data_IF_058774851239
#
_entry.id   IF_058774851239
#
_cell.length_a   1.000
_cell.length_b   1.000
_cell.length_c   1.000
_cell.angle_alpha   90.00
_cell.angle_beta   90.00
_cell.angle_gamma   90.00
#
_symmetry.space_group_name_H-M   'P 1'
#
loop_
_entity.id
_entity.type
_entity.pdbx_description
1 polymer ?
#
# COMPACT_ATOMS: atom_id res chain seq x y z
N UNK A 1 -21.66 -15.91 -57.10
CA UNK A 1 -20.23 -15.81 -56.47
C UNK A 1 -21.12 -14.85 -55.18
N UNK A 2 -21.09 -16.00 -53.69
CA UNK A 2 -20.96 -15.51 -52.25
C UNK A 2 -20.14 -15.67 -51.93
N UNK A 3 -19.12 -14.75 -50.91
CA UNK A 3 -17.92 -14.95 -50.06
C UNK A 3 -18.25 -15.52 -48.95
N UNK A 4 -17.21 -16.35 -49.18
CA UNK A 4 -16.79 -17.45 -47.98
C UNK A 4 -16.25 -16.62 -46.95
N UNK A 5 -17.24 -15.96 -45.87
CA UNK A 5 -16.25 -15.56 -44.47
C UNK A 5 -16.73 -16.92 -43.29
N UNK A 6 -16.05 -17.57 -43.44
CA UNK A 6 -15.14 -18.32 -42.58
C UNK A 6 -14.54 -17.66 -40.99
N UNK A 7 -15.31 -17.23 -40.17
CA UNK A 7 -14.40 -16.94 -39.12
C UNK A 7 -13.64 -17.95 -37.98
N UNK A 8 -12.55 -18.20 -37.66
CA UNK A 8 -11.41 -18.69 -37.25
C UNK A 8 -12.12 -19.07 -35.34
N UNK A 9 -11.88 -20.73 -36.11
CA UNK A 9 -11.99 -21.45 -35.10
C UNK A 9 -12.01 -21.51 -33.64
N UNK A 10 -12.36 -20.80 -32.85
CA UNK A 10 -12.12 -21.14 -31.15
C UNK A 10 -11.61 -22.49 -30.97
N UNK A 11 -10.35 -22.45 -30.96
CA UNK A 11 -9.17 -23.54 -30.04
C UNK A 11 -10.16 -23.92 -28.83
N UNK A 12 -11.08 -24.77 -28.67
CA UNK A 12 -11.45 -24.99 -27.20
C UNK A 12 -10.01 -25.55 -26.36
N UNK A 13 -9.59 -24.72 -25.65
CA UNK A 13 -8.30 -24.82 -25.13
C UNK A 13 -9.25 -25.12 -23.64
N UNK A 14 -8.99 -26.29 -23.25
CA UNK A 14 -9.63 -27.25 -22.22
C UNK A 14 -8.75 -26.97 -21.05
N UNK A 15 -8.54 -26.12 -20.21
CA UNK A 15 -7.75 -25.67 -19.28
C UNK A 15 -8.29 -26.97 -18.11
N UNK A 16 -7.47 -27.74 -17.97
CA UNK A 16 -7.26 -28.56 -16.59
C UNK A 16 -6.74 -27.77 -15.57
N UNK A 17 -7.63 -27.89 -14.51
CA UNK A 17 -7.51 -27.16 -13.18
C UNK A 17 -6.46 -28.40 -12.78
N UNK A 18 -4.95 -28.03 -12.44
CA UNK A 18 -4.26 -28.73 -11.79
C UNK A 18 -4.42 -28.64 -10.55
N UNK A 19 -4.92 -29.77 -10.30
CA UNK A 19 -4.74 -30.33 -8.84
C UNK A 19 -3.38 -30.49 -8.56
N UNK A 20 -2.44 -29.60 -7.57
CA UNK A 20 -1.06 -29.23 -7.32
C UNK A 20 -0.05 -27.86 -7.35
N UNK A 21 0.88 -27.39 -6.91
CA UNK A 21 1.81 -26.98 -7.19
C UNK A 21 2.58 -27.34 -8.15
N UNK A 22 1.95 -27.24 -9.18
CA UNK A 22 3.19 -27.81 -10.24
C UNK A 22 3.95 -26.22 -10.52
N UNK A 23 5.22 -26.08 -10.43
CA UNK A 23 6.05 -25.11 -10.93
C UNK A 23 5.97 -24.96 -12.23
N UNK A 24 5.60 -23.41 -12.56
CA UNK A 24 5.51 -23.61 -14.48
C UNK A 24 6.71 -23.38 -14.84
N UNK A 25 7.21 -24.03 -16.14
CA UNK A 25 8.28 -24.76 -16.92
C UNK A 25 7.58 -24.57 -18.30
N UNK A 26 9.09 -23.81 -19.02
CA UNK A 26 8.99 -23.38 -20.34
C UNK A 26 7.70 -22.72 -20.57
N UNK A 27 6.92 -22.86 -21.88
CA UNK A 27 5.67 -22.42 -22.44
C UNK A 27 5.02 -21.77 -21.28
N UNK A 28 4.70 -22.21 -20.53
CA UNK A 28 3.60 -22.30 -19.26
C UNK A 28 4.22 -21.05 -18.67
N UNK A 29 5.83 -20.64 -18.50
CA UNK A 29 5.94 -19.56 -17.80
C UNK A 29 6.06 -18.21 -18.76
N UNK A 30 5.54 -18.26 -20.07
CA UNK A 30 5.17 -16.60 -20.95
C UNK A 30 3.67 -16.80 -20.70
N UNK A 31 2.86 -17.68 -20.68
CA UNK A 31 1.71 -17.91 -20.42
C UNK A 31 1.07 -16.79 -19.04
N UNK A 32 2.19 -17.36 -17.77
CA UNK A 32 2.18 -16.95 -16.73
C UNK A 32 2.59 -15.59 -16.81
N UNK A 33 3.88 -14.98 -17.92
CA UNK A 33 3.91 -13.61 -18.17
C UNK A 33 2.41 -12.45 -18.60
N UNK A 34 2.21 -13.03 -19.69
CA UNK A 34 0.79 -12.18 -20.07
C UNK A 34 0.11 -12.53 -19.23
N UNK A 35 -0.62 -13.52 -17.97
CA UNK A 35 -1.42 -13.35 -17.56
C UNK A 35 -1.03 -12.26 -16.12
N UNK A 36 -0.05 -12.19 -15.76
CA UNK A 36 0.64 -11.28 -14.55
C UNK A 36 0.95 -9.86 -14.59
N UNK A 37 1.09 -9.46 -16.62
CA UNK A 37 1.46 -8.24 -16.72
C UNK A 37 0.08 -8.15 -17.06
N UNK A 38 -0.82 -8.50 -18.22
CA UNK A 38 -2.65 -7.93 -18.18
C UNK A 38 -2.87 -7.61 -17.24
N UNK A 39 -2.89 -8.48 -16.09
CA UNK A 39 -2.94 -7.95 -14.26
C UNK A 39 -3.13 -7.09 -14.05
N UNK A 40 -1.54 -6.76 -13.93
CA UNK A 40 -1.23 -5.46 -13.37
C UNK A 40 -1.60 -4.65 -14.48
N UNK A 41 -1.88 -4.45 -15.49
CA UNK A 41 -2.01 -3.39 -16.66
C UNK A 41 -3.34 -3.15 -16.53
N UNK A 42 -4.29 -3.87 -15.93
CA UNK A 42 -6.24 -3.60 -16.41
C UNK A 42 -7.13 -3.84 -15.57
N UNK A 43 -6.65 -3.77 -13.90
CA UNK A 43 -6.92 -4.78 -13.22
C UNK A 43 -7.83 -3.01 -12.00
N UNK A 44 -9.10 -3.05 -12.77
CA UNK A 44 -10.52 -2.75 -11.99
C UNK A 44 -11.29 -4.06 -11.48
N UNK A 45 -11.17 -4.42 -10.28
CA UNK A 45 -11.64 -5.44 -9.91
C UNK A 45 -12.65 -5.03 -8.66
N UNK A 46 -13.38 -5.36 -8.36
CA UNK A 46 -14.59 -5.94 -7.52
C UNK A 46 -14.31 -7.14 -7.36
N UNK A 47 -14.56 -7.74 -5.63
CA UNK A 47 -14.22 -9.21 -4.71
C UNK A 47 -15.38 -8.83 -3.85
N UNK A 48 -16.47 -9.90 -3.94
CA UNK A 48 -17.34 -9.86 -2.88
C UNK A 48 -16.91 -11.60 -2.20
N UNK A 49 -16.19 -11.65 -1.24
CA UNK A 49 -15.85 -12.92 -0.41
C UNK A 49 -15.80 -12.77 1.13
N UNK A 50 -15.95 -13.71 1.78
CA UNK A 50 -15.79 -14.61 3.01
C UNK A 50 -14.40 -14.15 3.46
N UNK A 51 -13.83 -13.67 4.27
CA UNK A 51 -12.92 -13.41 4.91
C UNK A 51 -12.87 -14.07 6.67
N UNK A 52 -11.48 -14.32 6.89
CA UNK A 52 -11.65 -15.00 7.88
C UNK A 52 -10.33 -14.19 9.18
N UNK A 53 -10.78 -13.72 10.44
CA UNK A 53 -10.28 -13.04 11.57
C UNK A 53 -10.19 -13.81 12.39
N UNK A 54 -9.28 -13.66 13.16
CA UNK A 54 -8.95 -14.46 14.59
C UNK A 54 -9.05 -13.74 15.34
N UNK A 55 -9.31 -12.14 15.59
CA UNK A 55 -9.74 -11.46 16.40
C UNK A 55 -10.71 -12.28 17.89
N UNK A 56 -10.29 -11.37 19.11
CA UNK A 56 -10.71 -11.53 20.30
C UNK A 56 -11.81 -10.60 20.28
N UNK A 57 -12.96 -10.52 19.91
CA UNK A 57 -13.72 -9.08 20.50
C UNK A 57 -13.93 -8.61 22.25
N UNK A 58 -13.87 -7.26 22.45
CA UNK A 58 -13.81 -7.16 23.90
C UNK A 58 -15.36 -7.30 24.37
N UNK A 59 -16.31 -7.37 22.93
CA UNK A 59 -17.79 -7.09 23.22
C UNK A 59 -18.37 -8.75 22.75
N UNK A 60 -18.63 -9.49 23.05
CA UNK A 60 -19.36 -11.29 22.78
C UNK A 60 -20.42 -10.82 21.67
N UNK A 61 -21.19 -9.85 21.54
CA UNK A 61 -22.20 -9.75 20.57
C UNK A 61 -21.75 -9.10 18.95
N UNK A 62 -21.71 -9.11 17.93
CA UNK A 62 -21.27 -8.78 16.87
C UNK A 62 -20.08 -8.58 16.08
N UNK A 63 -18.80 -8.88 16.37
CA UNK A 63 -17.85 -9.18 15.64
C UNK A 63 -17.15 -10.96 15.26
N UNK A 64 -17.92 -11.01 13.80
CA UNK A 64 -17.64 -12.22 13.55
C UNK A 64 -16.34 -12.24 13.10
N UNK A 65 -15.82 -14.14 13.18
CA UNK A 65 -14.85 -14.57 12.66
C UNK A 65 -15.13 -14.49 11.00
N UNK A 66 -15.90 -14.75 10.63
CA UNK A 66 -16.32 -15.29 9.30
C UNK A 66 -17.38 -14.28 8.52
N UNK A 67 -16.88 -13.30 7.68
CA UNK A 67 -17.71 -12.36 7.31
C UNK A 67 -17.45 -11.95 6.10
N UNK A 68 -18.45 -10.81 5.42
CA UNK A 68 -17.99 -10.57 3.91
C UNK A 68 -17.54 -9.31 3.75
N UNK A 69 -16.41 -9.41 3.19
CA UNK A 69 -16.41 -8.13 2.16
C UNK A 69 -16.55 -8.04 0.74
N UNK A 70 -16.17 -6.75 0.66
CA UNK A 70 -16.96 -5.91 -0.42
C UNK A 70 -16.08 -5.50 -1.34
N UNK A 71 -14.55 -5.66 -1.57
CA UNK A 71 -13.85 -4.94 -2.04
C UNK A 71 -13.59 -4.07 -3.64
N UNK A 72 -13.37 -3.00 -3.45
CA UNK A 72 -12.90 -2.19 -5.29
C UNK A 72 -11.90 -1.82 -5.26
N UNK A 73 -11.10 -2.10 -6.24
CA UNK A 73 -9.79 -1.81 -6.18
C UNK A 73 -9.47 -1.45 -7.72
N UNK A 74 -8.88 -0.07 -8.32
CA UNK A 74 -8.29 0.09 -9.12
C UNK A 74 -6.91 0.17 -9.36
N UNK A 75 -6.47 -0.49 -9.32
CA UNK A 75 -4.23 -0.58 -9.67
C UNK A 75 -3.90 -0.71 -11.15
N UNK A 76 -3.03 0.30 -10.86
CA UNK A 76 -1.88 1.18 -12.54
C UNK A 76 -1.25 2.31 -12.07
N UNK A 77 -0.92 2.84 -13.17
CA UNK A 77 -0.27 4.15 -13.17
C UNK A 77 -1.54 4.88 -14.27
N UNK A 78 -1.62 6.12 -13.64
CA UNK A 78 -2.85 7.02 -13.83
C UNK A 78 -2.45 8.04 -13.68
N UNK A 79 -3.08 9.50 -14.25
CA UNK A 79 -2.72 11.03 -13.69
C UNK A 79 -3.70 11.03 -12.20
N UNK A 80 -2.73 11.98 -11.39
CA UNK A 80 -3.14 12.46 -9.84
C UNK A 80 -4.93 12.76 -9.64
N UNK A 81 -4.36 11.64 -8.55
CA UNK A 81 -6.25 11.25 -7.92
C UNK A 81 -7.78 11.13 -8.68
N UNK A 82 -7.83 11.27 -10.14
CA UNK A 82 -8.64 10.36 -10.68
C UNK A 82 -9.11 9.25 -10.11
N UNK A 83 -8.34 7.95 -10.01
CA UNK A 83 -9.11 6.68 -9.51
C UNK A 83 -9.56 6.60 -7.96
N UNK A 84 -8.82 7.45 -7.46
CA UNK A 84 -9.21 8.12 -6.17
C UNK A 84 -10.79 8.79 -6.27
N UNK A 85 -10.76 9.64 -6.75
CA UNK A 85 -12.24 10.62 -6.92
C UNK A 85 -13.15 9.00 -7.79
N UNK A 86 -12.83 8.43 -8.37
CA UNK A 86 -13.59 7.19 -8.80
C UNK A 86 -14.67 6.46 -8.11
N UNK A 87 -13.15 6.09 -6.78
CA UNK A 87 -13.70 5.12 -6.14
C UNK A 87 -14.29 6.01 -5.95
N UNK A 88 -14.59 6.98 -4.86
CA UNK A 88 -15.38 7.94 -3.92
C UNK A 88 -16.95 8.60 -4.73
N UNK A 89 -16.50 8.25 -6.13
CA UNK A 89 -18.10 7.96 -6.94
C UNK A 89 -18.79 7.26 -6.64
N UNK A 90 -17.70 5.79 -6.76
CA UNK A 90 -18.84 4.67 -6.81
C UNK A 90 -19.17 4.42 -5.06
N UNK A 91 -18.70 4.36 -4.22
CA UNK A 91 -19.23 4.69 -2.65
C UNK A 91 -20.44 5.78 -2.65
N UNK A 92 -20.27 6.99 -3.47
CA UNK A 92 -21.62 7.60 -2.82
C UNK A 92 -22.64 6.89 -3.85
N UNK A 93 -22.49 6.39 -5.00
CA UNK A 93 -23.90 5.48 -6.01
C UNK A 93 -24.08 4.59 -5.03
N UNK A 94 -23.40 3.80 -5.03
CA UNK A 94 -23.83 2.56 -3.96
C UNK A 94 -24.48 2.72 -3.03
N UNK A 95 -24.56 4.15 -1.99
CA UNK A 95 -25.32 4.14 -0.80
C UNK A 95 -26.25 4.69 -1.21
N UNK A 96 -26.59 5.91 -2.59
CA UNK A 96 -27.57 6.26 -2.96
C UNK A 96 -28.63 4.79 -3.62
N UNK A 97 -28.25 4.14 -4.06
CA UNK A 97 -28.68 2.50 -4.40
C UNK A 97 -29.09 1.79 -3.24
N UNK A 98 -28.56 1.63 -2.41
CA UNK A 98 -28.75 1.77 -1.12
C UNK A 98 -30.02 2.16 -0.10
N UNK A 99 -29.97 3.74 -0.47
CA UNK A 99 -30.97 4.63 0.20
C UNK A 99 -30.47 4.92 1.52
N UNK A 100 -28.99 4.87 1.63
CA UNK A 100 -28.42 5.19 3.18
C UNK A 100 -27.57 6.36 3.26
N UNK A 101 -28.05 7.38 3.76
CA UNK A 101 -27.46 8.64 3.53
C UNK A 101 -26.10 7.90 5.02
N UNK A 102 -24.95 8.77 4.20
CA UNK A 102 -23.14 8.72 4.52
C UNK A 102 -22.96 10.17 4.40
N UNK A 103 -21.84 9.69 5.26
CA UNK A 103 -20.63 10.76 5.22
C UNK A 103 -19.37 9.96 4.68
N UNK A 104 -18.16 10.30 3.75
CA UNK A 104 -17.35 9.74 3.90
C UNK A 104 -16.33 10.77 4.53
N UNK A 105 -15.76 10.23 5.13
CA UNK A 105 -14.59 11.06 6.02
C UNK A 105 -13.41 10.95 5.05
N UNK A 106 -12.69 11.85 4.94
CA UNK A 106 -11.09 12.25 4.40
C UNK A 106 -10.19 12.71 4.98
N UNK A 107 -9.13 11.86 4.48
CA UNK A 107 -7.69 12.27 5.34
C UNK A 107 -6.63 12.13 4.16
N UNK A 108 -5.58 12.60 4.74
CA UNK A 108 -4.43 12.40 3.36
C UNK A 108 -2.91 11.97 4.64
N UNK A 109 -2.41 10.88 3.72
CA UNK A 109 -1.32 10.15 4.57
C UNK A 109 -0.64 11.10 4.47
N UNK A 110 0.23 11.75 3.71
CA UNK A 110 0.86 12.84 4.17
C UNK A 110 0.99 13.91 4.76
N UNK A 111 -0.40 13.96 4.66
CA UNK A 111 -0.48 15.25 5.89
C UNK A 111 -0.66 15.04 7.17
N UNK A 112 -0.90 13.69 7.10
CA UNK A 112 -0.91 12.94 8.43
C UNK A 112 0.56 13.02 8.89
N UNK A 113 1.45 12.47 7.97
CA UNK A 113 2.91 11.86 8.21
C UNK A 113 3.74 13.47 8.84
N UNK A 114 3.40 14.87 8.36
CA UNK A 114 4.24 16.12 8.20
C UNK A 114 3.37 16.59 9.57
N UNK A 115 2.20 16.27 10.20
CA UNK A 115 1.60 16.33 11.40
C UNK A 115 2.47 15.16 12.14
N UNK A 116 2.93 14.46 11.89
CA UNK A 116 4.06 13.66 12.74
C UNK A 116 4.94 14.31 13.49
N UNK A 117 5.51 14.56 11.88
CA UNK A 117 6.93 15.40 12.14
C UNK A 117 7.07 16.33 13.03
N UNK A 118 6.03 17.23 12.97
CA UNK A 118 5.69 18.47 13.77
C UNK A 118 5.35 18.18 14.62
N UNK A 119 5.41 16.72 15.51
CA UNK A 119 5.04 16.46 16.77
C UNK A 119 3.23 17.06 17.22
N UNK A 120 2.12 16.50 16.13
CA UNK A 120 1.10 16.57 16.46
C UNK A 120 0.39 15.28 15.89
N UNK A 121 0.10 14.64 17.32
CA UNK A 121 -0.65 13.20 17.24
C UNK A 121 -2.06 13.18 18.05
N UNK A 122 -2.89 12.49 17.88
CA UNK A 122 -4.51 12.27 18.39
C UNK A 122 -4.54 12.66 19.86
N UNK A 123 -5.65 12.78 20.77
CA UNK A 123 -6.09 13.12 21.83
C UNK A 123 -6.42 12.14 23.06
N UNK A 124 -7.88 12.12 23.78
CA UNK A 124 -7.76 12.38 24.94
C UNK A 124 -7.74 11.11 25.48
N UNK A 125 -7.58 9.46 24.78
CA UNK A 125 -6.81 8.60 24.98
C UNK A 125 -5.32 8.40 24.58
N UNK A 126 -5.41 8.95 23.53
CA UNK A 126 -3.82 9.16 22.60
C UNK A 126 -2.56 9.64 23.33
N UNK A 127 -3.29 11.30 24.29
CA UNK A 127 -2.30 11.66 24.91
C UNK A 127 -1.80 10.77 25.93
N UNK A 128 -2.78 10.14 26.66
CA UNK A 128 -2.33 8.90 27.79
C UNK A 128 -1.65 8.01 27.55
N UNK A 129 -1.83 7.32 26.21
CA UNK A 129 -0.86 6.19 25.19
C UNK A 129 0.48 6.89 24.62
N UNK A 130 0.34 8.15 24.63
CA UNK A 130 1.67 8.59 24.03
C UNK A 130 2.56 9.36 25.27
N UNK A 131 1.85 9.70 26.54
CA UNK A 131 2.76 10.21 27.52
C UNK A 131 3.26 8.84 27.66
N UNK A 132 2.64 7.21 27.91
CA UNK A 132 3.53 5.95 27.97
C UNK A 132 3.99 5.73 27.10
N UNK A 133 4.58 6.34 25.99
CA UNK A 133 5.15 6.13 24.51
C UNK A 133 6.25 6.98 24.53
N UNK A 134 6.23 8.18 25.84
CA UNK A 134 7.49 9.03 26.08
C UNK A 134 7.24 10.24 25.21
N UNK A 135 5.92 10.71 24.68
CA UNK A 135 6.01 11.77 24.73
C UNK A 135 5.72 12.96 25.12
N UNK A 136 6.51 14.20 25.25
CA UNK A 136 5.91 15.17 26.07
C UNK A 136 4.96 15.54 26.26
N UNK A 137 4.42 16.49 27.63
CA UNK A 137 2.99 17.27 27.85
C UNK A 137 2.79 18.23 26.90
N UNK A 138 4.20 18.84 26.49
CA UNK A 138 4.01 20.35 25.53
C UNK A 138 3.25 19.76 24.16
N UNK A 139 3.74 18.97 23.71
CA UNK A 139 3.96 18.21 22.61
C UNK A 139 2.32 17.72 22.42
N UNK A 140 2.27 17.19 23.48
CA UNK A 140 0.46 16.78 23.58
C UNK A 140 -0.43 18.15 23.20
N UNK A 141 -0.91 18.93 24.43
CA UNK A 141 -1.54 20.24 24.53
C UNK A 141 -1.53 20.63 23.08
N UNK A 142 -0.36 20.82 22.37
CA UNK A 142 -0.92 21.40 21.02
C UNK A 142 -1.49 20.79 19.95
N UNK A 143 -1.87 19.64 19.98
CA UNK A 143 -2.69 18.49 19.03
C UNK A 143 -3.68 18.54 19.52
N UNK A 144 -4.33 18.26 20.59
CA UNK A 144 -5.69 18.52 20.79
C UNK A 144 -6.44 19.42 20.05
N UNK A 145 -5.96 20.83 19.71
CA UNK A 145 -6.96 21.99 19.04
C UNK A 145 -7.13 21.35 17.62
N UNK A 146 -6.31 20.42 16.96
CA UNK A 146 -6.09 20.43 15.42
C UNK A 146 -6.73 19.09 14.76
N UNK A 147 -6.66 17.89 15.81
CA UNK A 147 -6.91 17.09 15.45
C UNK A 147 -8.63 16.41 15.77
N UNK A 148 -8.92 17.43 17.01
CA UNK A 148 -10.72 17.40 16.54
C UNK A 148 -11.60 18.13 15.51
N UNK A 149 -11.19 18.66 15.03
CA UNK A 149 -11.42 19.36 13.66
C UNK A 149 -12.34 18.57 12.11
N UNK A 150 -13.40 18.82 12.10
CA UNK A 150 -13.62 18.15 10.57
C UNK A 150 -14.22 18.97 10.00
N UNK A 151 -14.37 19.29 8.92
CA UNK A 151 -15.40 20.68 7.84
C UNK A 151 -15.25 20.56 6.86
N UNK A 152 -15.63 20.87 5.85
CA UNK A 152 -16.05 20.73 4.19
C UNK A 152 -14.28 20.94 3.88
N UNK A 153 -14.34 20.37 2.49
CA UNK A 153 -12.61 19.66 2.08
C UNK A 153 -11.82 21.51 2.17
N UNK A 154 -12.28 22.51 1.34
CA UNK A 154 -11.87 23.78 0.97
C UNK A 154 -11.92 24.66 2.61
N UNK A 155 -12.65 24.35 3.41
CA UNK A 155 -12.00 24.99 4.26
C UNK A 155 -11.23 24.17 5.34
N UNK A 156 -10.70 23.06 5.35
CA UNK A 156 -10.00 22.14 5.93
C UNK A 156 -8.88 22.74 5.33
N UNK A 157 -8.79 22.98 3.97
CA UNK A 157 -7.30 23.16 2.83
C UNK A 157 -6.96 24.83 3.07
N UNK A 158 -7.70 25.72 3.30
CA UNK A 158 -7.32 27.02 3.62
C UNK A 158 -6.60 26.85 5.10
N UNK A 159 -6.93 26.23 5.87
CA UNK A 159 -6.45 26.46 7.50
C UNK A 159 -5.60 25.83 6.99
N UNK A 160 -4.90 24.58 6.80
CA UNK A 160 -3.65 24.00 6.66
C UNK A 160 -2.58 25.06 6.12
N UNK A 161 -3.30 25.63 4.74
CA UNK A 161 -2.70 26.97 3.81
C UNK A 161 -2.00 28.02 4.96
N UNK A 162 -2.69 28.00 5.70
CA UNK A 162 -2.57 29.28 6.54
C UNK A 162 -1.97 29.31 7.56
N UNK A 163 -1.39 27.88 8.06
CA UNK A 163 -0.87 27.55 8.91
C UNK A 163 0.96 27.08 8.58
N UNK A 164 1.81 28.42 8.66
CA UNK A 164 3.23 28.67 8.10
C UNK A 164 4.18 27.41 8.37
N UNK A 165 3.96 26.73 9.21
CA UNK A 165 4.68 25.09 9.79
C UNK A 165 4.59 24.40 8.92
N UNK A 166 2.88 24.10 8.65
CA UNK A 166 2.14 23.05 7.94
C UNK A 166 2.75 23.38 6.11
N UNK A 167 2.64 24.48 6.20
CA UNK A 167 2.39 24.97 4.24
C UNK A 167 4.34 24.71 4.65
N UNK A 168 4.93 25.03 4.75
CA UNK A 168 6.32 24.77 4.73
C UNK A 168 7.26 23.37 4.80
N UNK A 169 6.13 22.09 4.98
CA UNK A 169 6.45 21.30 4.80
C UNK A 169 6.04 20.40 3.48
N UNK A 170 6.97 19.85 2.92
CA UNK A 170 7.11 19.37 1.74
C UNK A 170 5.96 18.48 1.76
N UNK A 171 5.82 17.60 2.46
CA UNK A 171 5.45 16.55 2.36
C UNK A 171 3.59 16.71 2.75
N UNK A 172 3.47 17.74 3.51
CA UNK A 172 2.34 17.65 4.03
C UNK A 172 1.38 18.90 2.30
N UNK A 173 2.74 19.77 1.94
CA UNK A 173 2.20 20.33 0.26
C UNK A 173 2.09 19.91 -0.74
N UNK A 174 2.30 18.84 -0.53
CA UNK A 174 1.87 17.39 -1.43
C UNK A 174 0.53 16.83 -1.00
N UNK A 175 0.69 16.58 -0.18
CA UNK A 175 -0.82 16.13 0.15
C UNK A 175 -1.79 17.18 0.40
N UNK A 176 -1.46 18.48 0.35
CA UNK A 176 -2.68 19.08 0.03
C UNK A 176 -2.98 19.46 -1.30
N UNK A 177 -2.14 19.24 -2.16
CA UNK A 177 -2.18 19.73 -3.40
C UNK A 177 -2.96 18.61 -3.96
N UNK A 178 -2.89 17.02 -3.58
CA UNK A 178 -3.37 16.09 -4.25
C UNK A 178 -5.04 16.00 -3.55
N UNK A 179 -5.13 16.42 -2.36
CA UNK A 179 -6.42 16.59 -1.55
C UNK A 179 -7.45 18.33 -2.71
N UNK A 180 -6.54 19.18 -3.06
CA UNK A 180 -7.09 20.55 -3.67
C UNK A 180 -7.67 19.72 -5.19
N UNK A 181 -6.86 18.98 -5.81
CA UNK A 181 -7.26 18.32 -6.98
C UNK A 181 -8.46 17.31 -6.87
N UNK A 182 -8.41 16.35 -5.81
CA UNK A 182 -9.25 15.63 -6.18
C UNK A 182 -10.31 16.93 -5.39
N UNK A 183 -10.77 17.82 -4.20
CA UNK A 183 -11.52 18.44 -4.66
C UNK A 183 -12.31 18.62 -5.91
N UNK A 184 -11.46 19.27 -6.72
CA UNK A 184 -11.98 19.85 -7.92
C UNK A 184 -12.56 18.60 -8.86
N UNK A 185 -12.37 17.54 -8.66
CA UNK A 185 -13.04 16.01 -9.39
C UNK A 185 -14.43 15.80 -8.62
N UNK A 186 -14.25 15.90 -7.13
CA UNK A 186 -15.87 15.28 -6.78
C UNK A 186 -16.43 16.79 -6.54
N UNK A 187 -16.17 17.99 -7.61
CA UNK A 187 -17.03 18.68 -7.77
C UNK A 187 -17.71 18.56 -9.02
N UNK A 188 -16.66 18.28 -10.15
CA UNK A 188 -17.29 17.89 -11.75
C UNK A 188 -18.00 17.00 -11.23
N UNK A 189 -18.14 15.87 -10.71
CA UNK A 189 -18.50 14.42 -10.17
C UNK A 189 -19.59 14.60 -9.66
N UNK A 190 -20.28 15.82 -8.55
CA UNK A 190 -21.40 16.16 -8.11
C UNK A 190 -21.37 15.42 -6.80
N UNK A 191 -20.30 15.18 -6.12
CA UNK A 191 -20.12 13.94 -5.07
C UNK A 191 -19.57 14.84 -3.76
N UNK A 192 -19.18 16.11 -4.02
CA UNK A 192 -18.46 16.98 -2.77
C UNK A 192 -18.81 17.09 -1.70
N UNK A 193 -20.66 17.25 -2.00
CA UNK A 193 -21.23 17.29 -0.49
C UNK A 193 -21.30 16.22 0.61
N UNK A 194 -21.63 15.05 0.05
CA UNK A 194 -21.09 13.59 0.64
C UNK A 194 -19.49 13.46 1.39
N UNK A 195 -18.62 14.17 1.38
CA UNK A 195 -17.24 14.22 1.63
C UNK A 195 -16.93 14.94 2.82
N UNK A 196 -16.42 14.85 4.05
CA UNK A 196 -15.77 15.38 5.00
C UNK A 196 -14.36 15.53 5.07
N UNK A 197 -13.73 16.07 5.35
CA UNK A 197 -12.07 16.47 5.17
C UNK A 197 -11.78 16.47 6.82
N UNK A 198 -10.94 15.40 7.26
CA UNK A 198 -10.53 15.44 9.05
C UNK A 198 -9.74 14.93 9.25
N UNK A 199 -8.47 15.70 10.19
CA UNK A 199 -7.07 15.43 10.16
C UNK A 199 -7.06 14.20 11.32
N UNK A 200 -8.27 13.80 11.94
CA UNK A 200 -8.49 12.67 12.99
C UNK A 200 -8.39 11.22 12.34
N UNK A 201 -8.70 11.07 11.26
CA UNK A 201 -9.03 9.98 10.49
C UNK A 201 -7.93 9.65 10.56
N UNK A 202 -7.08 8.46 11.25
CA UNK A 202 -5.72 7.78 10.90
C UNK A 202 -6.03 6.20 11.11
N UNK A 203 -5.61 5.35 9.68
CA UNK A 203 -6.57 4.31 9.21
C UNK A 203 -4.82 3.69 8.56
N UNK A 204 -4.62 2.32 8.57
CA UNK A 204 -4.15 1.54 7.89
C UNK A 204 -2.64 2.11 8.01
N UNK A 205 -2.02 3.02 8.43
CA UNK A 205 -1.24 3.10 9.07
C UNK A 205 0.45 2.86 8.38
N UNK A 206 0.36 0.83 8.52
CA UNK A 206 1.38 0.28 7.72
C UNK A 206 1.03 -0.10 6.43
N UNK A 207 0.27 0.43 5.48
CA UNK A 207 -0.02 0.27 4.26
C UNK A 207 -0.81 1.34 3.17
N UNK A 208 -0.97 2.17 3.72
CA UNK A 208 -2.15 3.68 2.92
C UNK A 208 -0.44 4.52 2.96
N UNK A 209 -0.16 5.25 1.83
CA UNK A 209 0.43 6.20 1.39
C UNK A 209 -0.29 7.88 0.89
N UNK A 210 -1.70 7.61 0.42
CA UNK A 210 -2.09 8.86 0.01
C UNK A 210 -3.30 8.88 0.70
N UNK A 211 -4.68 8.99 -0.12
CA UNK A 211 -5.98 9.50 0.49
C UNK A 211 -6.67 8.20 1.05
N UNK A 212 -7.06 8.51 2.26
CA UNK A 212 -7.71 7.51 3.04
C UNK A 212 -9.22 8.23 3.49
N UNK A 213 -10.05 6.76 3.40
CA UNK A 213 -11.27 7.19 3.86
C UNK A 213 -12.34 6.23 4.59
N UNK A 214 -13.15 6.69 5.25
CA UNK A 214 -14.14 6.02 6.34
C UNK A 214 -15.15 6.59 5.47
N UNK A 215 -16.58 5.42 5.56
CA UNK A 215 -17.60 5.95 5.12
C UNK A 215 -18.43 5.09 6.21
N UNK A 216 -19.22 6.69 6.91
CA UNK A 216 -20.00 6.41 8.21
C UNK A 216 -21.04 6.30 8.14
N UNK A 217 -22.31 6.17 8.62
CA UNK A 217 -23.89 6.88 8.36
C UNK A 217 -24.32 7.10 8.96
N UNK A 218 -25.00 8.62 8.25
CA UNK A 218 -25.50 9.63 8.90
C UNK A 218 -26.83 9.09 10.00
N UNK A 219 -26.59 9.95 10.96
CA UNK A 219 -28.08 9.55 12.06
C UNK A 219 -29.59 9.58 11.00
N UNK A 220 -29.93 8.47 11.16
CA UNK A 220 -31.80 8.38 10.75
C UNK A 220 -32.21 9.76 11.40
N UNK A 221 -32.60 10.65 10.86
CA UNK A 221 -33.75 11.92 11.11
C UNK A 221 -34.80 11.34 11.50
N UNK A 222 -35.55 10.17 11.19
CA UNK A 222 -36.52 9.27 11.50
C UNK A 222 -36.25 8.62 12.88
N UNK A 223 -34.84 8.32 13.20
CA UNK A 223 -34.64 6.85 14.37
C UNK A 223 -33.90 7.09 14.76
N UNK A 224 -33.48 8.02 16.02
CA UNK A 224 -32.41 8.52 17.18
C UNK A 224 -31.99 7.32 17.47
N UNK A 225 -32.28 6.59 18.05
CA UNK A 225 -31.57 4.83 18.44
C UNK A 225 -30.63 4.01 17.23
N UNK A 226 -31.30 4.42 16.11
CA UNK A 226 -30.03 3.56 15.13
C UNK A 226 -28.71 4.88 14.66
N UNK A 227 -28.48 5.47 15.66
CA UNK A 227 -27.77 6.97 15.00
C UNK A 227 -26.20 6.63 15.56
N UNK A 228 -26.02 4.86 15.81
CA UNK A 228 -24.79 5.15 16.26
C UNK A 228 -24.17 3.58 15.82
N UNK A 229 -24.55 3.71 14.21
CA UNK A 229 -23.39 2.67 13.49
C UNK A 229 -21.84 2.75 13.52
N UNK A 230 -21.54 2.10 13.47
CA UNK A 230 -19.86 2.51 13.32
C UNK A 230 -19.84 2.22 11.77
N UNK A 231 -18.43 2.54 11.50
CA UNK A 231 -18.19 2.79 9.82
C UNK A 231 -18.65 1.59 9.64
N UNK A 232 -18.97 1.54 8.03
CA UNK A 232 -19.60 0.49 7.32
C UNK A 232 -19.06 0.18 5.64
N UNK A 233 -18.34 1.19 5.41
CA UNK A 233 -17.14 0.99 4.81
C UNK A 233 -15.70 1.72 4.92
N UNK A 234 -14.81 1.59 4.41
CA UNK A 234 -13.27 2.13 4.46
C UNK A 234 -12.21 1.78 3.31
N UNK A 235 -11.22 2.62 3.01
CA UNK A 235 -10.27 2.58 1.99
C UNK A 235 -9.32 3.51 2.16
N UNK A 236 -8.68 3.43 1.02
CA UNK A 236 -7.79 4.26 0.68
C UNK A 236 -6.30 3.90 -0.42
N UNK A 237 -5.70 5.17 -0.36
CA UNK A 237 -4.47 4.70 -1.77
C UNK A 237 -3.66 4.11 -0.86
N UNK A 238 -2.77 2.84 -1.79
CA UNK A 238 -1.67 2.30 -0.42
C UNK A 238 -0.83 2.18 -1.93
N UNK A 239 0.15 2.91 -3.03
CA UNK A 239 0.80 2.88 -3.48
C UNK A 239 2.09 1.81 -2.11
N UNK A 240 3.22 1.17 -3.58
CA UNK A 240 4.33 0.97 -2.72
C UNK A 240 5.08 -0.78 -3.87
N UNK A 241 6.09 -0.63 -3.42
CA UNK A 241 6.67 -1.38 -4.78
C UNK A 241 6.83 -2.86 -4.44
N UNK A 242 5.13 -3.15 -3.93
CA UNK A 242 4.68 -4.71 -3.56
C UNK A 242 5.20 -5.26 -5.01
N UNK A 243 4.37 -4.72 -6.14
CA UNK A 243 4.40 -4.84 -7.50
C UNK A 243 5.50 -5.47 -8.10
N UNK A 244 6.73 -4.14 -7.84
CA UNK A 244 7.85 -4.88 -8.38
C UNK A 244 8.83 -5.48 -7.57
N UNK A 245 8.73 -5.67 -6.27
CA UNK A 245 9.11 -6.49 -5.10
C UNK A 245 8.97 -7.58 -6.22
N UNK A 246 7.43 -8.32 -6.37
CA UNK A 246 6.91 -9.53 -7.05
C UNK A 246 7.97 -9.76 -8.77
N UNK A 247 7.97 -8.58 -9.52
CA UNK A 247 8.52 -9.08 -10.58
C UNK A 247 10.04 -9.03 -10.52
N UNK A 248 10.58 -8.32 -9.38
CA UNK A 248 12.06 -8.34 -9.77
C UNK A 248 12.43 -9.89 -9.36
N UNK A 249 11.23 -10.60 -8.03
CA UNK A 249 11.49 -12.12 -7.55
C UNK A 249 11.10 -12.78 -8.32
N UNK A 250 10.38 -12.40 -9.65
CA UNK A 250 10.42 -13.52 -10.83
C UNK A 250 11.41 -13.70 -11.79
N UNK A 251 11.70 -12.74 -12.21
CA UNK A 251 13.15 -12.60 -12.68
C UNK A 251 14.19 -13.47 -12.39
N UNK A 252 14.08 -13.27 -10.90
CA UNK A 252 15.55 -13.76 -10.27
C UNK A 252 15.40 -15.91 -10.25
N UNK A 253 14.14 -16.14 -9.98
CA UNK A 253 13.87 -17.29 -10.09
C UNK A 253 13.68 -18.01 -11.24
N UNK A 254 13.27 -17.30 -12.66
CA UNK A 254 13.79 -17.20 -14.13
C UNK A 254 15.06 -17.52 -14.33
N UNK A 255 16.15 -16.64 -13.93
CA UNK A 255 17.27 -17.03 -14.00
C UNK A 255 18.27 -18.23 -13.09
N UNK A 256 17.06 -18.87 -12.72
CA UNK A 256 17.12 -19.66 -11.75
C UNK A 256 17.86 -19.54 -9.92
N UNK A 257 17.59 -18.73 -9.52
CA UNK A 257 18.06 -17.67 -8.65
C UNK A 257 16.92 -17.98 -7.28
N UNK A 258 17.01 -18.63 -6.15
CA UNK A 258 16.72 -18.51 -5.10
C UNK A 258 16.16 -16.77 -4.49
N UNK A 259 14.88 -16.55 -4.61
CA UNK A 259 14.70 -15.00 -3.85
C UNK A 259 13.57 -15.14 -3.13
N UNK A 260 13.51 -14.10 -1.79
CA UNK A 260 12.19 -14.56 -1.35
C UNK A 260 12.06 -12.51 -1.60
N UNK A 261 10.79 -11.99 -0.70
CA UNK A 261 10.37 -10.69 -0.95
C UNK A 261 9.30 -10.47 0.53
N UNK A 262 9.26 -9.70 0.97
CA UNK A 262 8.28 -9.03 1.96
C UNK A 262 6.89 -8.38 1.42
N UNK A 263 6.10 -9.06 1.36
CA UNK A 263 4.56 -9.18 0.53
C UNK A 263 3.60 -7.75 1.48
N UNK A 264 4.71 -7.18 2.39
CA UNK A 264 3.45 -5.91 2.64
C UNK A 264 4.11 -5.03 1.66
N UNK A 265 2.92 -3.84 2.12
CA UNK A 265 3.29 -2.64 0.94
C UNK A 265 4.32 -1.69 1.18
N UNK A 266 4.63 -1.33 2.56
CA UNK A 266 5.94 -0.69 2.78
C UNK A 266 6.41 -1.33 4.04
N UNK A 267 7.14 -2.23 3.54
CA UNK A 267 7.61 -3.01 4.85
C UNK A 267 8.87 -2.13 5.26
N UNK A 268 9.48 -2.15 6.30
CA UNK A 268 10.46 -1.23 7.42
C UNK A 268 11.75 -2.23 6.41
N UNK A 269 12.72 -1.13 6.88
CA UNK A 269 13.69 -1.86 6.05
C UNK A 269 14.42 -3.02 7.06
N UNK A 270 14.65 -2.32 8.85
CA UNK A 270 15.21 -2.96 9.64
C UNK A 270 14.76 -4.49 9.80
N UNK A 271 13.23 -4.31 9.87
CA UNK A 271 12.31 -5.70 9.56
C UNK A 271 12.99 -6.78 8.61
N UNK A 272 13.07 -6.40 7.22
CA UNK A 272 13.79 -6.74 6.15
C UNK A 272 14.62 -7.37 6.28
N UNK A 273 15.73 -6.37 6.59
CA UNK A 273 17.16 -7.41 7.03
C UNK A 273 17.43 -8.15 7.90
N UNK A 274 16.62 -7.75 9.07
CA UNK A 274 16.21 -9.00 10.52
C UNK A 274 15.72 -10.34 9.84
N UNK A 275 15.08 -10.42 8.77
CA UNK A 275 14.23 -11.36 8.21
C UNK A 275 15.02 -12.12 7.36
N UNK A 276 16.44 -11.50 6.50
CA UNK A 276 17.03 -12.05 5.60
C UNK A 276 18.56 -12.66 5.91
N UNK A 277 18.09 -13.02 7.60
CA UNK A 277 19.50 -13.69 8.23
C UNK A 277 20.31 -15.46 7.48
N UNK A 278 21.08 -14.82 7.00
CA UNK A 278 21.77 -16.46 5.95
C UNK A 278 21.07 -15.88 4.70
N UNK A 279 21.18 -14.86 4.29
CA UNK A 279 20.60 -14.51 3.06
C UNK A 279 21.86 -13.25 2.89
N UNK A 280 23.04 -13.64 1.42
CA UNK A 280 23.97 -13.44 1.05
C UNK A 280 23.87 -11.90 0.16
N UNK A 281 23.09 -12.09 -0.21
CA UNK A 281 22.65 -10.74 -1.39
C UNK A 281 21.47 -10.52 -0.99
N UNK A 282 21.31 -9.13 -1.45
CA UNK A 282 20.05 -8.19 -0.80
C UNK A 282 19.80 -7.20 -2.57
N UNK A 283 18.56 -7.37 -2.88
CA UNK A 283 17.97 -6.40 -3.73
C UNK A 283 17.18 -5.35 -3.29
N UNK A 284 17.54 -4.20 -3.35
CA UNK A 284 16.59 -3.22 -2.81
C UNK A 284 16.19 -2.32 -3.79
N UNK A 285 14.91 -1.75 -3.58
CA UNK A 285 14.19 -1.34 -4.69
C UNK A 285 14.18 0.19 -4.01
N UNK A 286 14.03 1.70 -4.31
CA UNK A 286 13.65 2.58 -4.27
C UNK A 286 13.12 3.21 -5.61
N UNK A 287 11.95 4.19 -5.43
CA UNK A 287 10.94 4.84 -6.31
C UNK A 287 11.98 5.71 -7.54
N UNK A 288 12.64 6.17 -6.35
CA UNK A 288 13.80 7.13 -7.97
C UNK A 288 14.70 6.27 -8.67
N UNK A 289 15.47 4.85 -8.02
CA UNK A 289 16.14 4.83 -8.65
C UNK A 289 15.65 3.41 -9.77
N UNK A 290 13.86 2.64 -9.49
CA UNK A 290 13.19 2.70 -10.46
C UNK A 290 12.85 2.98 -11.72
N UNK A 291 12.35 4.26 -11.28
CA UNK A 291 12.15 5.25 -12.25
C UNK A 291 13.17 5.57 -13.36
N UNK A 292 14.90 5.60 -13.14
CA UNK A 292 16.08 5.75 -13.50
C UNK A 292 16.25 4.54 -14.34
N UNK A 293 15.27 2.80 -14.38
CA UNK A 293 15.62 1.96 -14.71
C UNK A 293 17.09 1.09 -13.96
N UNK A 294 16.49 1.37 -12.65
CA UNK A 294 18.21 0.97 -12.25
C UNK A 294 17.20 0.22 -10.75
N UNK A 295 18.12 -0.61 -10.13
CA UNK A 295 17.86 -1.50 -9.19
C UNK A 295 19.50 -1.54 -7.54
N UNK A 296 19.27 -1.82 -6.46
CA UNK A 296 20.33 -1.22 -6.05
C UNK A 296 20.97 -2.68 -5.03
N UNK A 297 21.70 -3.29 -5.53
CA UNK A 297 22.02 -4.76 -5.14
C UNK A 297 23.32 -4.57 -4.07
N UNK A 298 23.43 -5.04 -3.28
CA UNK A 298 23.69 -5.52 -2.12
C UNK A 298 24.27 -6.57 -1.69
N UNK A 299 25.84 -6.75 -0.99
CA UNK A 299 25.84 -7.97 -0.70
C UNK A 299 25.77 -7.78 0.90
N UNK A 300 25.10 -8.77 1.46
CA UNK A 300 24.97 -8.68 3.15
C UNK A 300 25.91 -9.74 3.90
N UNK A 301 26.87 -8.87 4.25
CA UNK A 301 28.52 -9.69 5.27
C UNK A 301 27.72 -10.83 6.48
N UNK A 302 27.88 -11.91 6.41
CA UNK A 302 27.20 -13.02 7.75
C UNK A 302 28.13 -12.30 8.69
N UNK A 303 27.11 -11.94 9.59
CA UNK A 303 27.52 -11.67 10.84
C UNK A 303 27.74 -10.27 11.51
N UNK A 304 28.30 -8.70 11.17
CA UNK A 304 29.21 -7.82 11.47
C UNK A 304 27.75 -6.46 11.34
N UNK A 305 26.78 -6.49 12.00
CA UNK A 305 25.69 -5.43 12.36
C UNK A 305 26.57 -3.75 12.04
N UNK A 306 27.48 -3.86 12.39
CA UNK A 306 27.95 -2.31 12.13
C UNK A 306 28.69 -2.34 11.06
N UNK A 307 29.33 -3.12 10.05
CA UNK A 307 30.27 -2.81 8.52
C UNK A 307 28.96 -2.90 7.33
N UNK A 308 27.90 -3.68 7.87
CA UNK A 308 26.49 -3.47 6.94
C UNK A 308 26.43 -1.96 6.33
N UNK A 309 26.01 -1.14 7.86
CA UNK A 309 25.39 0.12 7.80
C UNK A 309 25.93 1.17 6.81
N UNK A 310 27.31 1.12 6.52
CA UNK A 310 28.28 2.21 5.49
C UNK A 310 28.02 1.88 3.84
N UNK A 311 28.17 0.83 3.82
CA UNK A 311 27.81 0.52 2.33
C UNK A 311 26.44 0.56 1.92
N UNK A 312 25.98 1.68 0.99
CA UNK A 312 24.93 1.33 0.17
C UNK A 312 24.64 0.66 -0.70
N UNK A 313 25.74 -0.72 -1.36
CA UNK A 313 25.48 -1.06 -2.41
C UNK A 313 25.58 -0.80 -3.34
N UNK A 314 25.81 -1.43 -4.59
CA UNK A 314 26.07 -1.24 -6.47
C UNK A 314 24.46 -0.63 -6.75
N UNK A 315 24.67 0.35 -7.43
CA UNK A 315 23.55 0.78 -8.34
C UNK A 315 24.02 0.23 -9.77
N UNK A 316 22.74 -1.36 -10.11
CA UNK A 316 22.72 -1.62 -11.36
C UNK A 316 21.76 -1.82 -12.17
N UNK A 317 21.88 -1.23 -13.45
CA UNK A 317 20.67 -1.46 -14.72
C UNK A 317 19.83 -2.68 -14.53
N UNK A 318 18.46 -2.24 -14.38
CA UNK A 318 17.67 -3.60 -14.25
C UNK A 318 17.81 -4.70 -15.12
N UNK A 319 18.27 -4.65 -16.41
CA UNK A 319 18.85 -5.42 -17.43
C UNK A 319 20.30 -6.02 -16.94
N UNK A 320 21.59 -5.91 -15.69
CA UNK A 320 22.12 -6.53 -15.68
C UNK A 320 22.35 -7.35 -14.09
N UNK A 321 20.12 -6.67 -13.86
CA UNK A 321 20.60 -7.06 -12.45
C UNK A 321 20.88 -8.81 -12.11
N UNK A 322 20.52 -9.86 -13.31
CA UNK A 322 20.93 -10.89 -12.99
C UNK A 322 22.27 -11.55 -12.78
N UNK A 323 23.03 -10.72 -14.11
CA UNK A 323 24.37 -10.77 -14.23
C UNK A 323 25.14 -10.46 -12.56
N UNK A 324 24.99 -9.33 -12.10
CA UNK A 324 25.51 -8.91 -11.13
C UNK A 324 25.03 -9.39 -9.70
N UNK A 325 24.06 -10.01 -9.54
CA UNK A 325 23.37 -10.92 -8.29
C UNK A 325 24.36 -12.33 -8.40
N UNK A 326 24.55 -12.98 -9.37
CA UNK A 326 25.01 -14.30 -9.69
C UNK A 326 26.66 -14.10 -9.39
N UNK A 327 27.43 -12.90 -10.06
CA UNK A 327 28.96 -12.61 -9.39
C UNK A 327 28.58 -12.11 -8.10
N UNK A 328 28.18 -11.60 -7.26
CA UNK A 328 27.82 -11.61 -5.61
C UNK A 328 27.56 -12.87 -4.58
N UNK A 329 26.51 -13.88 -5.75
CA UNK A 329 26.13 -15.57 -4.98
C UNK A 329 27.52 -16.01 -5.10
N UNK A 330 28.39 -16.20 -6.49
CA UNK A 330 29.74 -16.78 -6.46
C UNK A 330 30.25 -16.21 -5.49
N UNK A 331 30.92 -14.88 -5.35
CA UNK A 331 32.19 -14.35 -4.54
C UNK A 331 31.61 -14.55 -2.93
N UNK A 332 30.26 -14.58 -2.86
CA UNK A 332 30.23 -15.28 -1.38
C UNK A 332 30.11 -16.72 -1.02
N UNK A 333 30.33 -17.08 -2.40
CA UNK A 333 30.78 -19.15 -1.91
C UNK A 333 31.91 -19.09 -1.56
N UNK A 334 32.64 -18.54 -2.67
CA UNK A 334 34.04 -18.73 -2.67
C UNK A 334 35.23 -18.03 -0.87
N UNK A 335 34.08 -17.00 -0.36
CA UNK A 335 34.43 -16.63 0.90
C UNK A 335 34.35 -17.61 1.91
N UNK A 336 33.21 -18.23 1.57
CA UNK A 336 32.06 -19.25 2.77
C UNK A 336 33.25 -19.94 2.48
N UNK A 337 33.83 -20.82 1.62
CA UNK A 337 34.69 -21.99 1.25
C UNK A 337 36.00 -21.86 1.78
N UNK A 338 36.38 -20.57 1.90
CA UNK A 338 37.67 -20.01 2.04
C UNK A 338 37.43 -20.37 3.50
N UNK A 339 36.56 -19.62 4.50
CA UNK A 339 36.26 -19.66 5.73
C UNK A 339 36.12 -20.65 6.58
N UNK A 340 35.40 -21.65 5.71
CA UNK A 340 35.41 -23.21 6.22
C UNK A 340 36.75 -23.82 6.38
N UNK A 341 37.59 -23.98 5.11
CA UNK A 341 38.71 -24.09 5.10
C UNK A 341 39.78 -24.09 6.03
N UNK A 342 39.37 -22.42 6.63
CA UNK A 342 40.91 -21.96 7.69
C UNK A 342 40.28 -22.59 8.71
N UNK A 343 38.69 -23.15 9.48
CA UNK A 343 38.61 -23.75 10.62
C UNK A 343 38.07 -24.58 10.54
N UNK A 344 38.56 -25.46 9.37
CA UNK A 344 39.16 -26.91 9.47
C UNK A 344 37.63 -27.56 9.93
N UNK A 345 36.79 -27.56 9.37
CA UNK A 345 35.23 -27.95 9.54
C UNK A 345 35.05 -28.08 7.80
N UNK A 346 35.04 -29.65 7.63
CA UNK A 346 34.34 -29.84 6.24
C UNK A 346 33.05 -30.38 5.99
#
# INVERSE_FOLDING_TARGET
MASDTSAPSRQDARLKTPKGTRDWVGGDLVLCDQIFDTITTILDRYQVAKVYRRDQPAIARGRLREFYQCDFDIAGVYDPMIPDAEVLCIIAEVSEALRIDVSVKLNHRKILDGLFELDKPPWDEVKREMLDKGISDEVADRVGGFVQRSGGMREMLDRIESEAELSANKTVAEGVADMQLLASYLKAMEVLDKVSFGLSLARGLDYYTGLIYEVVPLPDRTNPQRSQVGSVGAGGRYDGLLFERMRVARELWRAGIRAEFTAKVKPRPAQQFNASQGVPVAVILGEEELAAGQVRVKQLQGGDRDAAVKDKGLLVAREKLIEEVRKLLESSKLERNKLSSALGVE
#
